data_IF_195062567642
#
_entry.id   IF_195062567642
#
_cell.length_a   1.000
_cell.length_b   1.000
_cell.length_c   1.000
_cell.angle_alpha   90.00
_cell.angle_beta   90.00
_cell.angle_gamma   90.00
#
_symmetry.space_group_name_H-M   'P 1'
#
loop_
_entity.id
_entity.type
_entity.pdbx_description
1 polymer ?
#
# COMPACT_ATOMS: atom_id res chain seq x y z
N UNK A 1 14.54 -4.81 -39.77
CA UNK A 1 14.31 -3.95 -38.55
C UNK A 1 15.92 -4.03 -38.67
N UNK A 2 16.45 -2.45 -38.33
CA UNK A 2 17.58 -1.78 -38.59
C UNK A 2 18.16 -2.58 -37.23
N UNK A 3 19.65 -2.74 -37.60
CA UNK A 3 20.59 -3.35 -36.04
C UNK A 3 21.40 -2.64 -35.97
N UNK A 4 21.92 -2.98 -34.32
CA UNK A 4 22.93 -2.19 -33.82
C UNK A 4 24.30 -2.15 -34.83
N UNK A 5 24.44 -2.55 -35.76
CA UNK A 5 25.62 -2.59 -36.73
C UNK A 5 25.30 -1.17 -37.64
N UNK A 6 24.01 -1.50 -37.98
CA UNK A 6 23.64 -0.48 -39.08
C UNK A 6 23.36 0.85 -38.68
N UNK A 7 23.20 0.89 -37.47
CA UNK A 7 23.16 2.09 -36.45
C UNK A 7 25.01 3.09 -36.54
N UNK A 8 25.39 2.24 -36.10
CA UNK A 8 27.14 2.38 -36.01
C UNK A 8 27.60 2.59 -36.87
N UNK A 9 27.09 1.99 -38.54
CA UNK A 9 27.55 2.59 -39.81
C UNK A 9 27.21 4.31 -40.18
N UNK A 10 26.10 4.35 -39.94
CA UNK A 10 25.14 5.38 -40.22
C UNK A 10 25.75 6.78 -39.22
N UNK A 11 26.47 6.25 -38.05
CA UNK A 11 26.69 7.55 -37.21
C UNK A 11 28.02 7.43 -37.35
N UNK A 12 28.99 6.27 -37.79
CA UNK A 12 30.40 6.46 -38.11
C UNK A 12 30.90 6.04 -36.82
N UNK A 13 30.57 5.06 -35.96
CA UNK A 13 30.83 4.74 -34.96
C UNK A 13 31.02 3.25 -34.33
N UNK A 14 31.47 2.96 -33.18
CA UNK A 14 32.29 1.44 -33.17
C UNK A 14 30.18 0.83 -32.33
N UNK A 15 30.08 -0.29 -32.89
CA UNK A 15 28.52 -0.70 -32.19
C UNK A 15 28.92 -0.76 -30.53
N UNK A 16 30.26 -0.95 -30.21
CA UNK A 16 30.04 -0.05 -28.60
C UNK A 16 29.69 0.81 -28.12
N UNK A 17 30.18 2.20 -28.65
CA UNK A 17 29.77 3.30 -28.66
C UNK A 17 28.38 3.76 -28.94
N UNK A 18 27.85 2.93 -29.87
CA UNK A 18 26.31 3.01 -30.10
C UNK A 18 25.51 2.14 -28.96
N UNK A 19 26.30 1.32 -28.15
CA UNK A 19 25.68 0.58 -27.16
C UNK A 19 25.86 1.59 -25.71
N UNK A 20 26.64 2.29 -25.80
CA UNK A 20 27.44 3.13 -24.33
C UNK A 20 26.44 4.49 -24.31
N UNK A 21 26.24 4.89 -25.77
CA UNK A 21 25.06 5.87 -26.04
C UNK A 21 24.20 5.69 -25.34
N UNK A 22 23.38 4.68 -25.81
CA UNK A 22 21.75 3.59 -25.85
C UNK A 22 21.49 3.58 -24.27
N UNK A 23 22.51 3.09 -23.56
CA UNK A 23 22.43 2.33 -22.02
C UNK A 23 22.89 3.54 -20.89
N UNK A 24 23.57 4.53 -21.75
CA UNK A 24 24.36 6.01 -20.77
C UNK A 24 25.41 5.25 -19.88
N UNK A 25 26.41 4.01 -20.25
CA UNK A 25 26.57 3.28 -19.38
C UNK A 25 28.61 4.07 -19.61
N UNK A 26 28.82 4.76 -20.08
CA UNK A 26 30.08 5.28 -20.64
C UNK A 26 29.71 7.01 -20.65
N UNK A 27 30.58 7.36 -20.64
CA UNK A 27 30.73 8.73 -21.69
C UNK A 27 30.94 9.13 -22.66
N UNK A 28 29.57 9.75 -23.66
CA UNK A 28 29.91 10.10 -24.86
C UNK A 28 29.95 11.05 -25.17
N UNK A 29 30.54 11.95 -26.04
CA UNK A 29 30.24 13.31 -26.34
C UNK A 29 29.36 13.69 -27.16
N UNK A 30 28.21 14.83 -26.68
CA UNK A 30 27.32 15.24 -26.70
C UNK A 30 27.09 15.14 -28.76
N UNK A 31 28.21 15.62 -29.30
CA UNK A 31 27.97 15.17 -30.94
C UNK A 31 27.55 13.85 -31.30
N UNK A 32 28.80 12.95 -30.85
CA UNK A 32 28.24 11.69 -31.19
C UNK A 32 27.00 11.09 -30.84
N UNK A 33 26.36 11.10 -29.37
CA UNK A 33 25.59 11.45 -28.87
C UNK A 33 23.96 11.47 -29.70
N UNK A 34 24.31 12.80 -30.14
CA UNK A 34 23.50 13.10 -31.36
C UNK A 34 23.06 12.60 -32.47
N UNK A 35 24.55 12.19 -33.60
CA UNK A 35 24.21 11.35 -34.78
C UNK A 35 23.86 9.94 -34.13
N UNK A 36 24.31 9.58 -33.23
CA UNK A 36 23.88 8.54 -32.75
C UNK A 36 22.17 7.82 -32.66
N UNK A 37 21.65 8.96 -31.87
CA UNK A 37 20.09 9.24 -31.85
C UNK A 37 19.32 9.39 -33.52
N UNK A 38 19.92 10.40 -34.10
CA UNK A 38 19.23 11.04 -35.46
C UNK A 38 19.88 9.69 -36.15
N UNK A 39 20.58 8.72 -36.30
CA UNK A 39 20.76 7.55 -37.10
C UNK A 39 19.58 6.32 -36.50
N UNK A 40 18.99 6.41 -35.40
CA UNK A 40 17.92 5.65 -34.85
C UNK A 40 16.39 6.07 -35.29
N UNK A 41 16.91 7.49 -35.11
CA UNK A 41 15.28 8.16 -35.86
C UNK A 41 14.90 7.71 -37.46
N UNK A 42 16.11 8.21 -37.96
CA UNK A 42 16.11 7.92 -39.45
C UNK A 42 15.76 6.45 -40.08
N UNK A 43 16.07 5.50 -39.10
CA UNK A 43 16.19 4.42 -39.33
C UNK A 43 15.01 3.33 -38.34
N UNK A 44 14.59 3.92 -37.76
CA UNK A 44 13.33 3.53 -37.36
C UNK A 44 13.52 2.17 -35.95
N UNK A 45 15.24 2.52 -35.64
CA UNK A 45 15.98 1.86 -34.86
C UNK A 45 15.25 1.47 -32.95
N UNK A 46 14.78 0.74 -32.96
CA UNK A 46 14.78 0.84 -31.14
C UNK A 46 15.19 -0.10 -30.68
N UNK A 47 16.06 -0.01 -29.41
CA UNK A 47 16.88 -1.09 -28.79
C UNK A 47 16.21 -2.00 -28.40
N UNK A 48 16.24 -3.30 -28.60
CA UNK A 48 16.08 -4.68 -27.84
C UNK A 48 16.06 -5.20 -26.87
N UNK A 49 15.21 -4.67 -25.88
CA UNK A 49 15.21 -4.87 -24.44
C UNK A 49 15.57 -6.59 -24.47
N UNK A 50 14.95 -7.17 -25.06
CA UNK A 50 15.35 -8.85 -24.71
C UNK A 50 16.83 -8.73 -25.15
N UNK A 51 17.20 -8.24 -25.46
CA UNK A 51 18.79 -8.65 -25.77
C UNK A 51 19.80 -8.26 -24.91
N UNK A 52 18.96 -6.49 -24.58
CA UNK A 52 19.43 -5.77 -22.99
C UNK A 52 19.28 -7.06 -22.00
N UNK A 53 18.15 -7.18 -21.86
CA UNK A 53 17.74 -8.35 -20.58
C UNK A 53 18.66 -9.23 -20.22
N UNK A 54 18.74 -10.37 -21.34
CA UNK A 54 19.88 -11.27 -21.89
C UNK A 54 21.35 -10.89 -21.27
N UNK A 55 21.64 -10.06 -21.41
CA UNK A 55 23.08 -9.68 -21.28
C UNK A 55 23.02 -9.21 -20.07
N UNK A 56 22.42 -8.19 -19.56
CA UNK A 56 22.32 -7.74 -18.16
C UNK A 56 21.58 -8.15 -17.16
N UNK A 57 21.06 -9.42 -17.69
CA UNK A 57 19.76 -9.86 -16.60
C UNK A 57 18.90 -9.33 -15.73
N UNK A 58 18.74 -7.92 -16.39
CA UNK A 58 18.16 -6.70 -15.87
C UNK A 58 16.92 -6.82 -16.70
N UNK A 59 15.92 -6.61 -16.30
CA UNK A 59 15.02 -6.22 -17.41
C UNK A 59 14.06 -4.55 -16.92
N UNK A 60 14.29 -3.80 -16.09
CA UNK A 60 14.04 -3.10 -15.42
C UNK A 60 12.72 -2.85 -15.50
N UNK A 61 12.04 -3.62 -15.01
CA UNK A 61 10.38 -4.31 -14.52
C UNK A 61 10.53 -4.29 -13.13
N UNK A 62 9.48 -4.10 -12.61
CA UNK A 62 9.02 -4.16 -11.44
C UNK A 62 7.90 -5.08 -11.40
N UNK A 63 7.44 -5.82 -10.64
CA UNK A 63 6.39 -6.25 -9.99
C UNK A 63 5.77 -6.09 -9.19
N UNK A 64 4.20 -5.42 -8.60
CA UNK A 64 3.53 -4.71 -8.29
C UNK A 64 2.33 -5.62 -7.81
N UNK A 65 2.18 -6.09 -6.41
CA UNK A 65 1.19 -6.97 -6.21
C UNK A 65 0.26 -6.58 -5.27
N UNK A 66 -0.86 -6.10 -5.26
CA UNK A 66 -1.94 -5.49 -4.48
C UNK A 66 -3.19 -6.34 -4.43
N UNK A 67 -3.85 -5.91 -3.31
CA UNK A 67 -5.01 -6.78 -2.68
C UNK A 67 -6.53 -6.19 -3.50
N UNK A 68 -6.34 -5.44 -4.63
CA UNK A 68 -7.50 -4.40 -4.87
C UNK A 68 -9.06 -5.65 -4.95
N UNK A 69 -9.67 -4.69 -4.68
CA UNK A 69 -11.19 -5.36 -4.52
C UNK A 69 -12.37 -4.38 -5.37
N UNK A 70 -12.76 -4.78 -6.25
CA UNK A 70 -14.12 -3.93 -7.27
C UNK A 70 -14.70 -3.74 -6.82
N UNK A 71 -15.39 -3.28 -5.61
CA UNK A 71 -16.26 -2.05 -4.93
C UNK A 71 -16.30 -2.06 -3.38
N UNK A 72 -14.59 -1.25 -3.45
CA UNK A 72 -14.29 -1.11 -2.34
C UNK A 72 -13.33 0.08 -2.20
N UNK A 73 -13.84 1.41 -1.37
CA UNK A 73 -13.21 2.80 -1.49
C UNK A 73 -11.62 2.57 -1.12
N UNK A 74 -11.46 1.27 -0.33
CA UNK A 74 -9.85 0.78 0.09
C UNK A 74 -9.14 0.77 -1.08
N UNK A 75 -9.53 0.64 -2.70
CA UNK A 75 -8.73 1.13 -3.95
C UNK A 75 -7.92 2.41 -3.80
N UNK A 76 -8.80 3.63 -3.04
CA UNK A 76 -8.15 4.74 -3.12
C UNK A 76 -6.46 4.99 -2.61
N UNK A 77 -6.63 4.30 -1.53
CA UNK A 77 -5.43 3.76 -0.86
C UNK A 77 -4.49 3.09 -1.56
N UNK A 78 -4.76 2.12 -2.04
CA UNK A 78 -3.76 1.32 -3.31
C UNK A 78 -3.75 2.38 -4.17
N UNK A 79 -4.37 3.12 -4.78
CA UNK A 79 -4.24 3.71 -5.61
C UNK A 79 -3.06 4.83 -5.64
N UNK A 80 -2.94 5.45 -4.32
CA UNK A 80 -2.18 6.60 -3.60
C UNK A 80 -0.72 5.92 -3.88
N UNK A 81 -0.62 4.65 -3.06
CA UNK A 81 0.61 4.07 -3.33
C UNK A 81 1.14 3.31 -4.38
N UNK A 82 0.56 2.84 -5.17
CA UNK A 82 0.70 2.74 -6.64
C UNK A 82 1.69 4.01 -7.56
N UNK A 83 0.78 5.25 -7.13
CA UNK A 83 1.77 6.41 -7.67
C UNK A 83 2.79 7.17 -6.77
N UNK A 84 2.63 6.95 -5.57
CA UNK A 84 4.17 7.07 -5.30
C UNK A 84 4.91 5.96 -5.26
N UNK A 85 5.05 4.76 -5.53
CA UNK A 85 5.85 3.43 -5.97
C UNK A 85 6.14 4.06 -7.59
N UNK A 86 5.13 4.20 -8.36
CA UNK A 86 5.51 4.52 -9.63
C UNK A 86 6.66 5.67 -9.99
N UNK A 87 6.38 6.66 -9.02
CA UNK A 87 7.13 8.29 -9.52
C UNK A 87 8.39 8.23 -8.66
N UNK A 88 8.94 6.85 -7.91
CA UNK A 88 10.53 6.70 -7.61
C UNK A 88 10.91 5.75 -8.54
N UNK A 89 10.46 4.81 -8.88
CA UNK A 89 10.87 3.77 -9.89
C UNK A 89 10.98 4.44 -11.77
N UNK A 90 10.12 5.48 -11.88
CA UNK A 90 9.90 5.93 -13.06
C UNK A 90 10.84 6.45 -13.18
N UNK A 91 12.03 7.47 -12.05
CA UNK A 91 13.05 8.19 -11.93
C UNK A 91 14.34 7.49 -12.22
N UNK A 92 14.25 5.99 -11.90
CA UNK A 92 14.74 5.35 -12.09
C UNK A 92 15.16 4.32 -13.24
N UNK A 93 14.09 4.41 -13.95
CA UNK A 93 14.31 4.11 -15.21
C UNK A 93 13.39 2.76 -15.09
N UNK A 94 12.87 2.57 -13.99
CA UNK A 94 11.87 0.89 -14.15
C UNK A 94 10.30 1.15 -14.67
N UNK A 95 10.01 0.24 -15.17
CA UNK A 95 8.44 0.40 -15.45
C UNK A 95 8.12 -0.95 -14.22
N UNK A 96 6.41 -0.92 -14.30
CA UNK A 96 5.57 -1.51 -13.37
C UNK A 96 5.22 -2.33 -14.18
N UNK A 97 4.73 -2.90 -13.32
CA UNK A 97 3.55 -4.64 -14.05
C UNK A 97 2.81 -5.25 -12.81
N UNK A 98 1.53 -3.88 -12.52
CA UNK A 98 0.44 -4.43 -11.58
C UNK A 98 0.10 -5.70 -11.86
N UNK A 99 -0.04 -6.70 -10.55
CA UNK A 99 -0.84 -7.65 -10.37
C UNK A 99 -1.97 -7.43 -9.50
N UNK A 100 -3.23 -7.95 -9.52
CA UNK A 100 -4.12 -8.39 -8.62
C UNK A 100 -4.80 -9.32 -7.95
N UNK A 101 -4.52 -9.16 -6.73
CA UNK A 101 -4.77 -10.62 -6.35
C UNK A 101 -5.84 -10.80 -5.19
N UNK A 102 -6.98 -9.74 -5.47
CA UNK A 102 -8.47 -9.78 -5.37
C UNK A 102 -8.52 -10.46 -3.54
N UNK A 103 -7.42 -10.20 -2.93
CA UNK A 103 -7.53 -10.85 -1.63
C UNK A 103 -7.68 -12.24 -1.97
N UNK A 104 -7.00 -13.35 -2.57
CA UNK A 104 -6.98 -14.55 -2.88
C UNK A 104 -5.72 -15.29 -2.68
N UNK A 105 -5.29 -16.16 -2.22
CA UNK A 105 -4.22 -16.84 -1.85
C UNK A 105 -3.46 -17.49 -3.27
N UNK A 106 -4.82 -18.24 -3.83
CA UNK A 106 -4.21 -18.84 -5.08
C UNK A 106 -3.94 -17.89 -6.34
N UNK A 107 -4.70 -16.74 -6.45
CA UNK A 107 -4.79 -16.07 -7.36
C UNK A 107 -3.05 -14.85 -7.20
N UNK A 108 -2.61 -14.82 -5.92
CA UNK A 108 -1.67 -14.11 -5.61
C UNK A 108 -0.48 -15.51 -5.77
N UNK A 109 -0.63 -16.36 -5.66
CA UNK A 109 0.20 -17.63 -5.88
C UNK A 109 0.56 -17.59 -7.91
N UNK A 110 -0.22 -17.20 -8.48
CA UNK A 110 -0.35 -17.29 -10.17
C UNK A 110 0.26 -15.86 -10.41
N UNK A 111 -0.09 -14.93 -9.91
CA UNK A 111 0.58 -13.88 -10.39
C UNK A 111 2.08 -13.62 -9.97
N UNK A 112 2.58 -14.35 -8.65
CA UNK A 112 3.96 -14.92 -8.56
C UNK A 112 4.68 -15.35 -9.38
N UNK A 113 3.91 -16.56 -10.36
CA UNK A 113 4.32 -17.29 -11.08
C UNK A 113 4.89 -16.53 -12.34
N UNK A 114 3.62 -15.45 -12.58
CA UNK A 114 3.45 -14.45 -13.95
C UNK A 114 4.67 -13.86 -13.88
N UNK A 115 5.36 -13.23 -13.02
CA UNK A 115 6.26 -12.18 -12.31
C UNK A 115 7.44 -13.21 -12.50
N UNK A 116 7.83 -14.23 -11.53
CA UNK A 116 9.10 -15.23 -12.44
C UNK A 116 9.29 -15.29 -13.69
N UNK A 117 8.35 -15.61 -14.46
CA UNK A 117 8.33 -16.23 -16.51
C UNK A 117 8.59 -14.40 -16.95
N UNK A 118 8.26 -13.92 -16.15
CA UNK A 118 8.69 -12.01 -16.68
C UNK A 118 9.83 -11.90 -16.46
N UNK A 119 10.65 -12.48 -15.66
CA UNK A 119 12.26 -12.00 -15.12
C UNK A 119 11.91 -10.68 -14.39
N UNK A 120 10.87 -10.33 -13.57
CA UNK A 120 11.13 -8.80 -13.20
C UNK A 120 12.16 -8.87 -12.00
N UNK A 121 12.83 -8.09 -12.03
CA UNK A 121 13.77 -7.25 -11.23
C UNK A 121 14.06 -7.37 -9.94
N UNK A 122 12.30 -7.16 -9.10
CA UNK A 122 12.50 -7.17 -8.03
C UNK A 122 10.53 -6.96 -7.46
N UNK A 123 10.14 -7.02 -6.57
CA UNK A 123 8.91 -7.45 -6.02
C UNK A 123 8.44 -6.02 -4.65
N UNK A 124 7.24 -5.47 -4.92
CA UNK A 124 6.81 -5.23 -4.08
C UNK A 124 5.54 -5.76 -3.73
N UNK A 125 4.81 -6.31 -2.54
CA UNK A 125 3.95 -7.28 -2.23
C UNK A 125 2.89 -6.76 -0.97
N UNK A 126 1.95 -5.72 -1.33
CA UNK A 126 1.00 -6.03 -0.50
C UNK A 126 0.07 -8.09 -0.07
N UNK A 127 0.33 -8.39 0.64
CA UNK A 127 0.28 -10.12 0.89
C UNK A 127 -1.20 -10.03 0.86
N UNK A 128 -1.55 -11.28 0.63
CA UNK A 128 -3.39 -11.50 1.33
C UNK A 128 -3.58 -11.69 2.76
N UNK A 129 -4.77 -11.62 3.42
CA UNK A 129 -4.69 -11.76 4.90
C UNK A 129 -3.89 -13.66 5.39
N UNK A 130 -4.42 -14.52 4.16
CA UNK A 130 -3.93 -15.84 4.08
C UNK A 130 -2.65 -16.09 3.55
N UNK A 131 -1.71 -15.20 3.37
CA UNK A 131 -0.47 -15.29 2.55
C UNK A 131 0.66 -16.11 3.93
N UNK A 132 0.96 -16.96 3.40
CA UNK A 132 1.70 -17.76 3.88
C UNK A 132 3.09 -18.14 3.59
N UNK A 133 3.63 -18.98 4.47
CA UNK A 133 5.57 -19.12 3.94
C UNK A 133 5.73 -19.67 2.43
N UNK A 134 4.56 -19.72 1.66
CA UNK A 134 5.15 -20.23 0.37
C UNK A 134 5.46 -18.90 -0.68
N UNK A 135 5.44 -17.82 0.10
CA UNK A 135 5.94 -16.63 -0.96
C UNK A 135 7.22 -16.52 -0.92
N UNK A 136 7.77 -16.89 -0.06
CA UNK A 136 9.59 -16.82 0.33
C UNK A 136 10.06 -17.94 -0.57
N UNK A 137 9.40 -19.24 -1.05
CA UNK A 137 10.30 -20.35 -1.51
C UNK A 137 9.57 -19.85 -3.26
N UNK A 138 8.52 -18.84 -3.36
CA UNK A 138 8.23 -18.55 -5.06
C UNK A 138 8.85 -17.07 -4.81
N UNK A 139 9.37 -16.65 -4.28
CA UNK A 139 10.27 -15.49 -4.41
C UNK A 139 12.06 -16.02 -4.75
N UNK A 140 12.39 -16.63 -4.75
CA UNK A 140 13.85 -17.68 -5.20
C UNK A 140 14.83 -16.67 -4.81
N UNK A 141 14.34 -16.13 -4.00
CA UNK A 141 15.70 -14.96 -3.40
C UNK A 141 15.60 -13.68 -4.54
N UNK A 142 14.83 -13.07 -4.94
CA UNK A 142 14.59 -12.15 -5.57
C UNK A 142 14.22 -10.56 -4.60
N UNK A 143 14.75 -9.33 -5.05
CA UNK A 143 14.85 -8.39 -4.11
C UNK A 143 13.19 -8.16 -3.90
N UNK A 144 12.45 -7.75 -2.59
CA UNK A 144 11.44 -8.18 -2.23
C UNK A 144 10.93 -7.17 -1.10
N UNK A 145 10.46 -5.74 -1.15
CA UNK A 145 9.82 -5.32 -0.02
C UNK A 145 8.27 -5.63 0.09
N UNK A 146 7.53 -5.99 1.57
CA UNK A 146 6.57 -5.99 1.79
C UNK A 146 5.77 -4.50 2.28
N UNK A 147 4.65 -4.36 1.55
CA UNK A 147 3.51 -3.28 1.78
C UNK A 147 2.56 -3.36 2.96
N UNK A 148 1.88 -2.59 3.38
CA UNK A 148 0.99 -2.30 4.19
C UNK A 148 0.40 -3.43 5.07
N UNK A 149 0.70 -4.49 5.06
CA UNK A 149 0.67 -5.89 5.86
C UNK A 149 2.45 -6.31 6.19
N UNK A 150 2.93 -6.46 7.27
CA UNK A 150 3.72 -7.25 7.37
C UNK A 150 3.57 -8.99 7.66
N UNK A 151 4.01 -9.69 6.87
CA UNK A 151 3.72 -10.57 6.80
C UNK A 151 4.66 -11.30 8.12
N UNK A 152 3.55 -12.20 9.32
CA UNK A 152 3.82 -12.42 10.73
C UNK A 152 5.06 -13.40 10.43
N UNK A 153 5.04 -14.70 9.76
CA UNK A 153 5.72 -15.60 10.10
C UNK A 153 7.36 -15.77 9.00
N UNK A 154 7.39 -14.43 8.43
CA UNK A 154 8.25 -14.25 7.73
C UNK A 154 9.34 -13.30 8.37
N UNK A 155 10.59 -13.99 8.89
CA UNK A 155 11.96 -13.11 9.60
C UNK A 155 12.52 -12.87 8.66
N UNK A 156 13.44 -11.48 8.70
CA UNK A 156 14.46 -11.45 7.43
C UNK A 156 14.11 -10.91 6.45
N UNK A 157 12.42 -10.04 6.18
CA UNK A 157 12.36 -9.70 5.25
C UNK A 157 12.38 -8.17 5.26
N UNK A 158 12.48 -6.68 4.04
CA UNK A 158 12.01 -5.84 3.90
C UNK A 158 10.86 -5.69 3.72
N UNK A 159 10.36 -4.52 4.89
CA UNK A 159 8.91 -4.32 5.11
C UNK A 159 8.34 -3.13 5.19
N UNK A 160 7.49 -2.25 4.91
CA UNK A 160 7.12 -1.24 5.11
C UNK A 160 5.68 -1.14 5.78
N UNK A 161 5.31 -0.43 6.58
CA UNK A 161 3.40 -0.16 7.15
C UNK A 161 3.21 0.94 7.70
N UNK A 162 2.37 1.25 8.07
CA UNK A 162 1.76 2.10 9.44
C UNK A 162 2.24 1.42 10.50
N UNK A 163 2.29 2.47 11.52
CA UNK A 163 1.95 2.47 12.82
C UNK A 163 0.63 2.16 13.13
N UNK A 164 -0.35 1.70 12.57
CA UNK A 164 -1.73 1.03 12.72
C UNK A 164 -2.50 1.06 14.27
N UNK A 165 -1.54 0.09 15.12
CA UNK A 165 -2.05 0.59 16.35
C UNK A 165 -1.86 1.29 17.57
N UNK A 166 -0.62 2.01 16.82
CA UNK A 166 -0.33 3.32 17.59
C UNK A 166 -1.34 4.50 17.34
N UNK A 167 -1.62 4.94 15.87
CA UNK A 167 -2.76 5.63 15.43
C UNK A 167 -3.81 5.47 15.90
N UNK A 168 -4.28 4.19 16.03
CA UNK A 168 -5.90 3.43 16.89
C UNK A 168 -5.31 4.50 18.22
N UNK A 169 -4.60 3.80 18.87
CA UNK A 169 -4.63 3.71 20.04
C UNK A 169 -4.32 5.62 20.48
N UNK A 170 -4.34 6.16 19.94
CA UNK A 170 -3.74 7.55 20.02
C UNK A 170 -5.06 8.49 19.47
N UNK A 171 -6.12 8.11 18.45
CA UNK A 171 -7.19 8.17 18.77
C UNK A 171 -8.42 8.37 19.91
N UNK A 172 -8.13 7.05 19.74
CA UNK A 172 -8.90 6.02 21.05
C UNK A 172 -8.70 7.39 22.51
N UNK A 173 -7.41 7.72 22.91
CA UNK A 173 -7.36 8.38 23.72
C UNK A 173 -7.53 9.44 23.89
N UNK A 174 -7.55 10.41 22.83
CA UNK A 174 -8.27 11.59 22.36
C UNK A 174 -9.77 11.86 22.84
N UNK A 175 -10.39 10.24 22.39
CA UNK A 175 -11.83 10.11 22.76
C UNK A 175 -12.05 10.33 24.32
N UNK A 176 -10.59 9.44 24.96
CA UNK A 176 -11.09 9.47 26.59
C UNK A 176 -10.32 11.34 27.03
N UNK A 177 -9.86 11.46 26.33
CA UNK A 177 -9.59 12.78 26.82
C UNK A 177 -11.08 14.14 26.96
N UNK A 178 -11.43 13.62 25.72
CA UNK A 178 -12.59 14.17 25.47
C UNK A 178 -13.56 14.38 26.57
N UNK A 179 -13.45 13.28 27.48
CA UNK A 179 -14.18 12.76 28.20
C UNK A 179 -15.05 11.52 28.27
N UNK A 180 -15.11 11.07 27.09
CA UNK A 180 -16.00 9.64 26.59
C UNK A 180 -15.45 8.24 27.28
N UNK A 181 -16.13 7.35 28.00
CA UNK A 181 -15.84 6.21 28.98
C UNK A 181 -16.16 4.97 27.61
N UNK A 182 -17.73 5.17 27.72
CA UNK A 182 -18.42 4.00 26.84
C UNK A 182 -17.96 4.26 24.99
N UNK A 183 -16.85 3.79 24.89
CA UNK A 183 -17.08 3.90 23.32
C UNK A 183 -16.92 2.50 22.75
N UNK A 184 -18.36 2.65 21.91
CA UNK A 184 -18.65 1.64 21.13
C UNK A 184 -17.05 1.53 19.68
N UNK A 185 -17.32 0.07 19.31
CA UNK A 185 -16.39 -0.17 18.08
C UNK A 185 -16.89 -1.07 16.98
N UNK A 186 -16.96 -0.74 15.95
CA UNK A 186 -17.22 -1.42 14.79
C UNK A 186 -15.87 -1.63 14.05
N UNK A 187 -15.58 -3.00 13.90
CA UNK A 187 -14.54 -3.65 13.25
C UNK A 187 -14.72 -4.63 12.25
N UNK A 188 -13.80 -4.49 11.64
CA UNK A 188 -13.68 -6.67 10.53
C UNK A 188 -13.83 -7.36 11.29
N UNK A 189 -13.95 -8.25 10.72
CA UNK A 189 -13.41 -9.81 11.72
C UNK A 189 -12.16 -10.05 11.88
N UNK A 190 -12.51 -10.44 13.34
CA UNK A 190 -11.14 -10.07 14.35
C UNK A 190 -10.35 -12.04 14.45
N UNK A 191 -8.86 -11.85 15.06
CA UNK A 191 -8.66 -13.32 14.98
C UNK A 191 -7.79 -13.98 13.84
N UNK A 192 -7.78 -12.88 12.43
CA UNK A 192 -6.97 -13.42 11.38
C UNK A 192 -6.10 -12.78 11.11
N UNK A 193 -5.17 -11.47 12.21
CA UNK A 193 -4.13 -11.20 12.18
C UNK A 193 -4.45 -9.87 11.06
N UNK A 194 -5.26 -9.62 11.10
CA UNK A 194 -5.27 -8.30 10.04
C UNK A 194 -5.15 -7.03 10.42
N UNK A 195 -5.39 -6.18 9.52
CA UNK A 195 -5.46 -4.35 9.81
C UNK A 195 -5.96 -4.26 10.84
N UNK A 196 -7.49 -5.02 10.76
CA UNK A 196 -8.53 -5.05 12.00
C UNK A 196 -7.84 -5.21 13.58
N UNK A 197 -6.95 -6.45 13.40
CA UNK A 197 -6.75 -7.17 14.87
C UNK A 197 -5.87 -5.76 15.66
N UNK A 198 -5.00 -5.47 14.35
CA UNK A 198 -4.00 -4.36 15.40
C UNK A 198 -5.04 -2.68 15.41
N UNK A 199 -5.92 -2.64 14.74
CA UNK A 199 -6.85 -1.41 14.88
C UNK A 199 -7.42 -1.20 16.07
N UNK A 200 -7.54 -2.74 16.60
CA UNK A 200 -8.41 -3.03 18.39
C UNK A 200 -7.60 -3.16 19.16
N UNK A 201 -6.41 -3.94 19.06
CA UNK A 201 -5.18 -3.73 19.75
C UNK A 201 -5.51 -2.18 20.18
N UNK A 202 -4.71 -1.03 19.53
CA UNK A 202 -4.57 0.37 19.64
C UNK A 202 -6.11 0.58 20.40
N UNK A 203 -6.89 0.35 20.44
CA UNK A 203 -8.10 0.97 20.59
C UNK A 203 -8.14 0.46 22.47
N UNK A 204 -7.86 -1.18 22.25
CA UNK A 204 -7.46 -1.77 24.35
C UNK A 204 -6.35 -1.18 24.55
N UNK A 205 -5.12 -0.92 24.10
CA UNK A 205 -4.29 0.10 24.71
C UNK A 205 -4.69 1.13 25.34
N UNK A 206 -5.79 2.05 24.58
CA UNK A 206 -5.91 3.30 25.49
C UNK A 206 -6.67 3.01 26.30
N UNK A 207 -7.62 1.76 26.07
CA UNK A 207 -9.00 1.56 27.48
C UNK A 207 -7.90 1.07 28.54
N UNK A 208 -7.03 0.43 28.25
CA UNK A 208 -6.14 -0.21 29.34
C UNK A 208 -5.03 1.06 29.83
N UNK A 209 -4.58 1.87 29.36
CA UNK A 209 -3.78 2.98 29.40
C UNK A 209 -4.40 3.75 30.65
N UNK A 210 -5.82 4.23 30.30
CA UNK A 210 -6.28 5.03 31.22
C UNK A 210 -7.33 4.36 32.37
N UNK A 211 -7.10 3.02 32.21
CA UNK A 211 -7.71 2.25 33.23
C UNK A 211 -9.19 2.41 33.21
N UNK A 212 -9.63 2.15 32.35
CA UNK A 212 -10.92 1.91 31.64
C UNK A 212 -11.30 0.45 31.04
N UNK A 213 -12.04 0.12 31.86
CA UNK A 213 -12.92 -1.44 31.90
C UNK A 213 -13.54 -1.25 29.95
N UNK A 214 -13.32 -2.84 29.45
CA UNK A 214 -13.57 -2.77 28.19
C UNK A 214 -14.78 -3.90 28.46
N UNK A 215 -15.99 -2.98 27.55
CA UNK A 215 -17.26 -4.07 27.53
C UNK A 215 -17.24 -4.54 26.55
N UNK A 216 -17.14 -6.07 26.25
CA UNK A 216 -16.96 -6.78 24.97
C UNK A 216 -18.15 -6.24 24.16
N UNK A 217 -19.84 -5.82 24.69
CA UNK A 217 -20.80 -6.17 23.94
C UNK A 217 -20.90 -4.53 22.69
N UNK A 218 -19.71 -4.11 23.51
CA UNK A 218 -19.73 -2.58 22.58
C UNK A 218 -18.55 -2.60 21.67
N UNK A 219 -17.98 -4.02 21.33
CA UNK A 219 -17.11 -3.99 20.33
C UNK A 219 -17.80 -5.16 19.07
N UNK A 220 -18.38 -4.43 18.26
CA UNK A 220 -18.85 -5.32 17.06
C UNK A 220 -18.04 -5.47 16.16
N UNK A 221 -18.33 -6.95 15.95
CA UNK A 221 -17.51 -7.40 14.27
C UNK A 221 -18.25 -7.88 13.56
N UNK A 222 -17.96 -7.24 11.68
CA UNK A 222 -18.69 -7.75 11.18
C UNK A 222 -17.83 -7.92 9.98
N UNK A 223 -18.23 -7.94 8.23
CA UNK A 223 -17.87 -8.22 7.26
C UNK A 223 -17.72 -6.80 6.41
N UNK A 224 -16.68 -6.04 6.79
CA UNK A 224 -15.82 -4.57 6.36
C UNK A 224 -17.26 -4.04 5.24
N UNK A 225 -18.36 -3.99 5.71
CA UNK A 225 -19.45 -3.39 4.63
C UNK A 225 -20.16 -2.31 4.87
N UNK A 226 -20.40 -1.33 3.90
CA UNK A 226 -21.37 -0.49 4.41
C UNK A 226 -22.77 -1.21 4.85
N UNK A 227 -23.36 -2.22 4.98
CA UNK A 227 -24.50 -2.41 5.62
C UNK A 227 -24.02 -2.99 7.08
N UNK A 228 -23.10 -3.59 7.40
CA UNK A 228 -22.54 -4.00 8.59
C UNK A 228 -22.31 -2.82 9.61
N UNK A 229 -21.80 -1.86 9.06
CA UNK A 229 -21.69 -0.89 9.19
C UNK A 229 -23.05 0.42 9.77
N UNK A 230 -23.88 0.54 8.90
CA UNK A 230 -25.29 0.90 9.07
C UNK A 230 -25.91 0.20 10.23
N UNK A 231 -26.08 -1.52 10.25
CA UNK A 231 -26.48 -2.33 11.66
C UNK A 231 -25.66 -2.28 12.90
N UNK A 232 -23.82 -2.13 12.76
CA UNK A 232 -23.70 -2.15 13.81
C UNK A 232 -23.79 -0.71 14.50
N UNK A 233 -23.74 0.47 13.87
CA UNK A 233 -24.09 1.31 14.60
C UNK A 233 -25.51 1.79 15.25
N UNK A 234 -26.96 1.19 14.52
CA UNK A 234 -28.26 1.42 15.12
C UNK A 234 -28.03 -0.13 16.21
N UNK A 235 -26.80 -0.60 16.35
CA UNK A 235 -26.85 -1.58 17.77
C UNK A 235 -26.52 -0.79 18.74
N UNK A 236 -25.53 0.23 18.32
CA UNK A 236 -24.56 0.80 19.33
C UNK A 236 -25.49 2.53 19.88
N UNK A 237 -26.20 2.79 18.88
CA UNK A 237 -26.89 3.78 18.86
C UNK A 237 -28.43 3.55 20.43
N UNK A 238 -28.91 2.31 20.02
CA UNK A 238 -29.71 1.75 20.87
C UNK A 238 -29.70 2.02 22.58
N UNK A 239 -28.05 2.16 23.04
CA UNK A 239 -27.24 2.38 24.29
C UNK A 239 -27.13 4.22 24.43
N UNK A 240 -28.09 4.07 25.23
CA UNK A 240 -28.00 5.88 25.99
C UNK A 240 -26.90 6.73 26.28
N UNK A 241 -25.65 5.45 26.88
CA UNK A 241 -24.68 5.50 27.49
C UNK A 241 -23.33 5.72 26.58
N UNK A 242 -23.40 5.09 25.06
CA UNK A 242 -22.72 5.35 23.88
C UNK A 242 -22.44 7.06 23.83
N UNK A 243 -21.46 7.21 24.15
CA UNK A 243 -20.92 8.65 23.38
C UNK A 243 -19.71 8.84 22.63
N UNK A 244 -19.29 7.93 22.13
CA UNK A 244 -18.00 7.63 21.08
C UNK A 244 -18.13 6.72 20.44
N UNK A 245 -17.62 6.45 19.06
CA UNK A 245 -17.72 5.12 18.12
C UNK A 245 -16.26 5.26 17.70
N UNK A 246 -15.60 4.34 17.82
CA UNK A 246 -14.56 4.18 16.97
C UNK A 246 -14.84 2.84 15.64
N UNK A 247 -14.87 3.36 14.08
CA UNK A 247 -14.94 2.28 13.46
C UNK A 247 -13.24 2.18 12.61
N UNK A 248 -13.43 1.26 12.41
CA UNK A 248 -12.26 0.25 12.28
C UNK A 248 -12.12 0.45 10.74
N UNK A 249 -12.84 0.56 9.64
CA UNK A 249 -12.92 0.50 8.19
C UNK A 249 -13.87 1.95 7.69
N UNK A 250 -13.28 2.49 6.81
CA UNK A 250 -14.00 3.41 6.04
C UNK A 250 -15.30 3.27 5.36
N UNK A 251 -15.33 2.11 4.94
CA UNK A 251 -16.43 1.49 4.38
C UNK A 251 -17.51 1.01 5.38
N UNK A 252 -17.05 1.07 6.51
CA UNK A 252 -18.14 0.95 7.84
C UNK A 252 -18.86 2.15 7.85
N UNK A 253 -17.76 3.10 8.32
CA UNK A 253 -17.72 4.29 8.61
C UNK A 253 -19.10 4.80 7.26
N UNK A 254 -19.16 5.21 6.23
CA UNK A 254 -19.87 5.42 5.09
C UNK A 254 -21.63 4.92 6.01
N UNK A 255 -21.62 3.79 5.73
CA UNK A 255 -22.93 3.04 6.56
C UNK A 255 -23.39 3.69 7.93
N UNK A 256 -22.21 3.75 8.72
CA UNK A 256 -22.73 4.23 9.86
C UNK A 256 -23.15 5.61 10.20
N UNK A 257 -22.68 6.30 9.37
CA UNK A 257 -22.70 7.88 9.15
C UNK A 257 -23.98 7.91 8.49
N UNK A 258 -24.22 7.30 7.69
CA UNK A 258 -26.11 7.14 6.96
C UNK A 258 -26.88 6.86 7.72
N UNK A 259 -26.97 6.08 8.86
CA UNK A 259 -27.84 5.71 10.00
C UNK A 259 -27.70 6.98 11.01
N UNK A 260 -26.53 7.61 11.39
CA UNK A 260 -26.62 8.19 11.91
C UNK A 260 -27.50 10.36 11.31
N UNK A 261 -27.20 10.16 10.15
CA UNK A 261 -28.16 11.31 9.49
C UNK A 261 -29.41 11.13 9.25
N UNK A 262 -29.79 9.93 9.50
CA UNK A 262 -31.44 9.30 9.63
C UNK A 262 -32.10 9.51 11.28
N UNK A 263 -30.96 10.14 11.49
CA UNK A 263 -31.25 9.69 13.17
C UNK A 263 -30.54 10.91 13.83
N UNK A 264 -31.07 12.41 13.63
CA UNK A 264 -30.72 13.28 14.23
C UNK A 264 -30.06 13.41 15.80
N UNK A 265 -31.22 12.83 17.01
CA UNK A 265 -30.58 12.65 18.21
C UNK A 265 -29.13 12.05 18.37
N UNK A 266 -29.30 10.92 17.60
CA UNK A 266 -28.07 10.06 17.73
C UNK A 266 -26.93 11.08 17.45
N UNK A 267 -26.87 11.56 16.33
CA UNK A 267 -26.31 12.02 15.79
C UNK A 267 -25.46 13.54 16.30
N UNK A 268 -26.02 13.81 17.04
CA UNK A 268 -25.75 15.11 18.26
C UNK A 268 -25.27 14.35 19.56
N UNK A 269 -25.24 13.16 19.76
CA UNK A 269 -25.09 12.81 21.06
C UNK A 269 -23.67 11.42 20.81
N UNK A 270 -23.56 11.21 19.42
CA UNK A 270 -21.95 10.19 19.56
C UNK A 270 -21.36 11.11 18.58
N UNK A 271 -20.21 11.17 19.16
CA UNK A 271 -18.81 11.38 18.39
C UNK A 271 -18.00 10.06 17.66
N UNK A 272 -17.23 10.76 16.86
CA UNK A 272 -17.07 9.44 15.64
C UNK A 272 -15.57 9.86 15.34
N UNK A 273 -15.62 8.66 15.64
CA UNK A 273 -13.53 8.30 14.68
C UNK A 273 -13.21 7.76 13.81
N UNK A 274 -13.14 7.40 12.31
CA UNK A 274 -12.83 6.88 11.55
C UNK A 274 -11.40 6.57 11.15
N UNK A 275 -10.75 5.07 10.76
CA UNK A 275 -9.71 4.91 10.02
C UNK A 275 -10.13 5.49 8.59
N UNK A 276 -8.90 5.99 7.89
CA UNK A 276 -8.66 6.29 6.81
C UNK A 276 -9.44 7.89 6.70
N UNK A 277 -8.66 8.69 5.85
CA UNK A 277 -9.00 10.14 5.87
C UNK A 277 -9.60 10.34 4.16
N UNK A 278 -10.57 10.25 3.85
CA UNK A 278 -11.39 10.33 2.69
C UNK A 278 -12.10 11.16 2.30
N UNK A 279 -11.82 12.43 1.31
CA UNK A 279 -12.62 12.87 0.55
C UNK A 279 -14.18 13.13 1.06
N UNK A 280 -14.99 12.28 1.20
CA UNK A 280 -16.48 11.89 1.71
C UNK A 280 -16.54 12.43 3.13
N UNK A 281 -15.67 12.49 3.71
CA UNK A 281 -15.78 12.83 4.61
C UNK A 281 -16.12 14.78 5.19
N UNK A 282 -15.22 14.92 4.40
CA UNK A 282 -15.91 16.26 4.32
C UNK A 282 -17.61 17.06 3.58
N UNK A 283 -17.98 16.04 3.36
CA UNK A 283 -19.61 16.44 3.25
C UNK A 283 -19.98 15.82 4.19
N UNK A 284 -19.64 15.34 5.48
CA UNK A 284 -20.56 15.02 6.47
C UNK A 284 -20.95 16.22 7.38
N UNK A 285 -22.27 16.16 7.81
CA UNK A 285 -22.60 17.54 8.47
C UNK A 285 -22.40 17.40 10.27
N UNK A 286 -21.62 16.43 10.66
CA UNK A 286 -21.11 16.43 11.97
C UNK A 286 -19.71 16.45 11.88
N UNK A 287 -18.95 16.88 12.59
CA UNK A 287 -17.58 16.88 12.55
C UNK A 287 -17.06 15.10 13.17
N UNK A 288 -16.32 14.80 11.99
CA UNK A 288 -15.63 13.70 12.09
C UNK A 288 -14.22 13.69 12.51
N UNK A 289 -13.48 13.21 13.59
CA UNK A 289 -12.16 12.66 13.63
C UNK A 289 -11.80 12.11 12.86
N UNK A 290 -10.72 11.94 12.03
CA UNK A 290 -10.04 10.71 11.10
C UNK A 290 -8.53 10.17 11.35
N UNK A 291 -7.97 9.30 10.77
CA UNK A 291 -6.41 8.61 11.08
C UNK A 291 -6.49 8.44 9.63
N UNK A 292 -5.26 9.42 9.56
CA UNK A 292 -4.75 9.84 8.04
C UNK A 292 -3.66 8.24 8.21
N UNK A 293 -3.20 7.39 6.77
CA UNK A 293 -2.25 7.03 6.36
C UNK A 293 -1.27 7.91 5.37
N UNK A 294 -0.55 8.05 5.38
CA UNK A 294 0.32 8.78 3.86
C UNK A 294 0.35 7.38 3.02
N UNK A 295 -0.60 6.69 1.94
CA UNK A 295 -0.42 6.17 1.06
C UNK A 295 0.36 5.83 -0.01
N UNK A 296 0.68 7.49 0.08
CA UNK A 296 1.88 7.78 -1.26
C UNK A 296 3.19 8.18 -0.61
N UNK A 297 3.89 8.66 0.61
CA UNK A 297 4.60 8.19 1.28
C UNK A 297 4.77 6.85 1.41
N UNK A 298 4.22 5.94 2.09
CA UNK A 298 4.65 4.43 2.40
C UNK A 298 4.75 3.66 0.78
N UNK A 299 4.22 3.92 -0.38
CA UNK A 299 4.99 3.58 -1.76
C UNK A 299 6.45 3.71 -1.98
N UNK A 300 6.50 5.41 -1.81
CA UNK A 300 7.98 5.66 -2.21
C UNK A 300 8.58 5.31 -1.61
N UNK A 301 8.40 5.85 -0.22
CA UNK A 301 9.46 4.30 0.70
C UNK A 301 10.02 3.00 0.41
N UNK A 302 8.73 2.28 -0.09
CA UNK A 302 9.06 0.61 -0.35
C UNK A 302 9.63 0.71 -1.79
N UNK A 303 9.65 1.64 -2.58
CA UNK A 303 10.05 2.10 -3.36
C UNK A 303 11.74 1.95 -3.78
N UNK A 304 11.66 3.10 -2.68
CA UNK A 304 13.58 3.40 -2.13
C UNK A 304 14.09 2.29 -1.34
N UNK A 305 13.38 1.33 -1.19
CA UNK A 305 13.81 0.17 -0.10
C UNK A 305 14.16 -0.79 -0.99
N UNK A 306 13.29 -1.28 -1.77
CA UNK A 306 13.47 -1.93 -3.47
C UNK A 306 14.84 -1.75 -4.16
N UNK A 307 14.71 -0.06 -4.43
CA UNK A 307 16.13 0.15 -4.91
C UNK A 307 17.39 -0.18 -4.73
N UNK A 308 17.43 -0.06 -3.06
CA UNK A 308 18.51 -0.51 -2.22
C UNK A 308 18.95 -1.76 -2.21
N UNK A 309 17.76 -2.01 -2.25
CA UNK A 309 18.08 -4.07 -1.78
C UNK A 309 18.87 -4.35 -3.25
N UNK A 310 17.90 -4.30 -4.00
CA UNK A 310 18.38 -4.51 -5.77
C UNK A 310 20.29 -3.76 -6.06
N UNK A 311 20.09 -2.75 -5.43
CA UNK A 311 21.80 -2.74 -5.21
C UNK A 311 22.63 -3.18 -4.61
N UNK A 312 22.01 -3.35 -3.35
CA UNK A 312 23.15 -4.22 -1.93
C UNK A 312 22.08 -5.48 -2.01
N UNK A 313 21.98 -6.56 -2.30
CA UNK A 313 21.12 -7.85 -2.44
C UNK A 313 21.39 -7.88 -0.95
N UNK A 314 23.43 -7.62 -0.48
CA UNK A 314 23.69 -8.56 1.31
C UNK A 314 22.88 -7.42 1.89
N UNK A 315 22.56 -6.47 1.83
CA UNK A 315 22.29 -5.34 2.89
C UNK A 315 21.34 -5.78 4.22
N UNK A 316 21.23 -5.59 5.51
CA UNK A 316 20.83 -6.06 6.34
C UNK A 316 18.92 -5.62 6.11
N UNK A 317 18.08 -6.19 6.77
CA UNK A 317 16.57 -5.73 6.40
C UNK A 317 16.03 -5.23 7.31
N UNK A 318 15.19 -4.57 7.00
CA UNK A 318 14.60 -3.49 7.57
C UNK A 318 12.94 -3.93 7.70
N UNK A 319 12.19 -2.91 8.88
CA UNK A 319 10.91 -2.95 8.95
C UNK A 319 10.77 -1.55 9.18
N UNK A 320 10.08 -0.81 8.45
CA UNK A 320 9.71 0.19 8.83
C UNK A 320 8.08 0.76 9.28
N UNK A 321 8.31 1.67 10.10
CA UNK A 321 6.79 1.94 10.50
C UNK A 321 6.62 3.10 10.38
N UNK A 322 5.89 3.48 9.43
CA UNK A 322 5.44 5.35 9.17
C UNK A 322 3.90 5.67 10.05
N UNK A 323 4.13 6.74 10.06
CA UNK A 323 3.36 7.66 11.06
C UNK A 323 1.99 7.48 11.14
N UNK A 324 0.77 7.55 11.34
CA UNK A 324 -0.45 8.38 11.01
C UNK A 324 -0.91 9.61 11.54
N UNK A 325 -1.40 9.88 11.21
CA UNK A 325 -2.01 11.33 11.71
C UNK A 325 -3.51 11.77 12.35
N UNK A 326 -3.93 11.86 13.22
CA UNK A 326 -5.10 12.09 13.94
C UNK A 326 -5.66 13.54 12.92
N UNK A 327 -6.58 13.78 12.49
CA UNK A 327 -7.12 14.90 11.72
C UNK A 327 -8.40 15.21 12.35
N UNK A 328 -8.51 16.25 12.97
CA UNK A 328 -9.64 16.94 13.53
C UNK A 328 -10.74 18.16 12.56
N UNK A 329 -11.63 17.63 12.48
CA UNK A 329 -12.62 18.88 11.65
C UNK A 329 -13.71 19.21 12.59
#
# INVERSE_FOLDING_TARGET
>A
MATIKEIAKIAGVSTATVSHVINSSRFVSAEITNRVHEAMRATGYKPNIAAYALRTQKTKTIGLLLPILMDETSNVYFMQMMLGIEAVLEAEGYCVILGNTRENVLTEKQMLEHFQNRMVDGLIIAPTSDSQTFILEMLGGKPTVFVDREPQELTGVDCVVNDTQRGSSEAVEMLIMEGHRHIGVLSGILGKNTMADLRIQGYLDAMEKYDIPVDQNLILEGESSRIDGYRMMQILAEKDDITAVFISSNIMAMGAIEYLNRHPKNQSRIQIVVYDDYEWVNTCVQPIMTIRQDAKCLGETAACMLLSRIADPQKKTEVRRLPTHLIRR
#
